data_IF_941170007034
#
_entry.id   IF_941170007034
#
_cell.length_a   1.000
_cell.length_b   1.000
_cell.length_c   1.000
_cell.angle_alpha   90.00
_cell.angle_beta   90.00
_cell.angle_gamma   90.00
#
_symmetry.space_group_name_H-M   'P 1'
#
loop_
_entity.id
_entity.type
_entity.pdbx_description
1 polymer ?
#
# COMPACT_ATOMS: atom_id res chain seq x y z
N UNK A 1 -66.75 -72.80 3.89
CA UNK A 1 -65.78 -72.03 2.46
C UNK A 1 -65.63 -70.48 3.68
N UNK A 2 -64.43 -69.72 4.12
CA UNK A 2 -64.16 -68.42 4.49
C UNK A 2 -63.77 -68.11 3.75
N UNK A 3 -64.40 -66.85 3.82
CA UNK A 3 -63.89 -65.87 3.03
C UNK A 3 -62.96 -64.70 3.96
N UNK A 4 -61.93 -64.23 3.50
CA UNK A 4 -60.85 -63.82 4.35
C UNK A 4 -60.73 -61.97 3.82
N UNK A 5 -61.55 -61.22 4.65
CA UNK A 5 -60.99 -60.03 4.38
C UNK A 5 -60.12 -59.33 4.28
N UNK A 6 -59.21 -58.81 3.64
CA UNK A 6 -57.84 -57.66 3.80
C UNK A 6 -58.35 -56.24 4.05
N UNK A 7 -57.81 -55.82 4.97
CA UNK A 7 -58.15 -54.83 5.35
C UNK A 7 -56.74 -53.98 4.67
N UNK A 8 -57.20 -53.13 3.94
CA UNK A 8 -56.07 -51.82 3.53
C UNK A 8 -55.93 -50.94 4.24
N UNK A 9 -54.90 -50.43 4.88
CA UNK A 9 -54.84 -49.64 5.91
C UNK A 9 -54.02 -48.54 5.13
N UNK A 10 -54.35 -47.48 5.02
CA UNK A 10 -54.05 -46.02 4.01
C UNK A 10 -53.40 -45.39 4.92
N UNK A 11 -52.22 -45.42 5.05
CA UNK A 11 -51.09 -44.53 6.02
C UNK A 11 -51.23 -43.19 5.34
N UNK A 12 -51.95 -42.07 5.56
CA UNK A 12 -51.43 -40.92 5.06
C UNK A 12 -50.01 -40.13 5.53
N UNK A 13 -49.31 -40.30 4.93
CA UNK A 13 -48.07 -39.38 5.32
C UNK A 13 -48.07 -37.85 4.94
N UNK A 14 -48.27 -36.98 5.78
CA UNK A 14 -48.21 -35.43 6.23
C UNK A 14 -46.77 -35.20 6.10
N UNK A 15 -46.14 -34.83 4.87
CA UNK A 15 -45.39 -33.85 4.43
C UNK A 15 -45.27 -32.84 5.05
N UNK A 16 -44.84 -32.32 6.36
CA UNK A 16 -44.52 -30.98 6.89
C UNK A 16 -43.12 -30.78 5.79
N UNK A 17 -43.46 -29.95 4.44
CA UNK A 17 -42.28 -28.79 4.36
C UNK A 17 -41.92 -27.54 5.06
N UNK A 18 -40.86 -27.88 5.61
CA UNK A 18 -40.18 -26.76 6.30
C UNK A 18 -39.60 -25.71 5.66
N UNK A 19 -40.79 -24.82 5.36
CA UNK A 19 -39.96 -23.65 4.62
C UNK A 19 -38.59 -23.14 5.35
N UNK A 20 -37.38 -23.66 5.33
CA UNK A 20 -36.78 -22.69 5.72
C UNK A 20 -36.63 -21.32 4.85
N UNK A 21 -36.90 -20.48 5.44
CA UNK A 21 -36.89 -18.93 5.28
C UNK A 21 -35.45 -18.53 5.46
N UNK A 22 -34.22 -18.26 4.73
CA UNK A 22 -32.94 -17.78 5.14
C UNK A 22 -34.05 -16.77 5.22
N UNK A 23 -34.03 -16.05 6.48
CA UNK A 23 -33.45 -14.50 6.81
C UNK A 23 -32.37 -14.01 6.48
N UNK A 24 -32.25 -12.94 5.49
CA UNK A 24 -30.67 -12.84 5.09
C UNK A 24 -30.77 -12.09 5.63
N UNK A 25 -30.20 -11.83 7.57
CA UNK A 25 -29.75 -11.18 8.05
C UNK A 25 -28.72 -10.11 7.77
N UNK A 26 -28.59 -9.33 6.42
CA UNK A 26 -27.65 -8.62 6.55
C UNK A 26 -27.69 -7.64 7.79
N UNK A 27 -26.32 -7.81 8.49
CA UNK A 27 -25.88 -6.58 9.90
C UNK A 27 -25.93 -5.20 8.82
N UNK A 28 -26.45 -4.49 8.90
CA UNK A 28 -26.03 -3.01 8.46
C UNK A 28 -24.80 -3.11 9.18
N UNK A 29 -24.17 -2.92 8.22
CA UNK A 29 -22.22 -2.37 8.21
C UNK A 29 -22.84 -0.58 8.99
N UNK A 30 -22.13 -0.41 10.22
CA UNK A 30 -21.95 0.65 10.33
C UNK A 30 -21.69 2.05 9.60
N UNK A 31 -22.50 3.30 9.40
CA UNK A 31 -21.92 3.84 8.68
C UNK A 31 -20.54 4.21 9.36
N UNK A 32 -19.46 4.53 8.06
CA UNK A 32 -18.00 5.11 8.93
C UNK A 32 -18.41 6.28 9.14
N UNK A 33 -18.29 6.29 10.92
CA UNK A 33 -18.16 7.52 11.50
C UNK A 33 -17.61 8.90 10.70
N UNK A 34 -18.80 9.95 10.91
CA UNK A 34 -17.87 11.36 9.53
C UNK A 34 -16.65 11.46 9.95
N UNK A 35 -15.96 11.83 8.99
CA UNK A 35 -14.79 12.43 8.66
C UNK A 35 -15.27 13.74 9.22
N UNK A 36 -13.96 14.10 10.23
CA UNK A 36 -13.63 15.78 10.36
C UNK A 36 -13.55 16.42 9.29
N UNK A 37 -14.35 17.94 9.00
CA UNK A 37 -14.29 18.98 8.63
C UNK A 37 -13.25 19.13 7.88
N UNK A 38 -13.09 19.04 6.56
CA UNK A 38 -11.88 19.55 6.01
C UNK A 38 -11.19 20.92 5.99
N UNK A 39 -10.39 20.90 6.49
CA UNK A 39 -9.36 22.60 6.90
C UNK A 39 -8.84 22.81 5.54
N UNK A 40 -8.71 24.39 6.09
CA UNK A 40 -8.16 24.85 4.41
C UNK A 40 -6.38 24.45 5.10
N UNK A 41 -5.77 24.01 3.37
CA UNK A 41 -4.24 23.35 3.44
C UNK A 41 -3.69 24.84 4.24
N UNK A 42 -2.34 23.92 4.95
CA UNK A 42 -1.42 24.78 5.35
C UNK A 42 0.04 24.65 4.38
N UNK A 43 0.44 25.45 4.22
CA UNK A 43 2.12 24.86 3.58
C UNK A 43 2.81 24.22 4.42
N UNK A 44 3.33 22.68 4.40
CA UNK A 44 4.00 22.02 4.63
C UNK A 44 5.55 23.10 4.91
N UNK A 45 6.13 22.16 6.21
CA UNK A 45 7.70 22.78 6.79
C UNK A 45 8.57 21.99 7.08
N UNK A 46 9.89 21.73 6.88
CA UNK A 46 10.83 20.73 6.75
C UNK A 46 11.43 21.57 7.87
N UNK A 47 12.13 20.48 8.47
CA UNK A 47 11.92 19.36 9.06
C UNK A 47 10.79 18.90 10.08
N UNK A 48 9.73 19.85 9.98
CA UNK A 48 8.61 19.53 10.81
C UNK A 48 7.82 18.46 10.48
N UNK A 49 7.65 18.20 9.14
CA UNK A 49 6.43 17.19 8.95
C UNK A 49 7.08 16.33 7.98
N UNK A 50 8.25 15.71 8.68
CA UNK A 50 9.29 14.35 8.24
C UNK A 50 8.81 13.80 9.61
N UNK A 51 8.36 14.02 10.74
CA UNK A 51 7.56 13.37 12.40
C UNK A 51 6.37 13.20 11.93
N UNK A 52 5.95 12.20 13.22
CA UNK A 52 4.04 12.11 13.15
C UNK A 52 3.46 13.49 13.73
N UNK A 53 2.15 13.32 12.65
CA UNK A 53 1.13 14.39 13.01
C UNK A 53 -0.11 13.78 14.00
N UNK A 54 -0.45 14.41 14.62
CA UNK A 54 -2.00 14.15 15.28
C UNK A 54 -2.79 13.95 14.39
N UNK A 55 -3.15 13.10 13.82
CA UNK A 55 -3.95 12.64 12.70
C UNK A 55 -4.64 11.35 13.09
N UNK A 56 -6.05 10.88 12.06
CA UNK A 56 -6.48 9.60 12.01
C UNK A 56 -5.60 8.77 11.49
N UNK A 57 -4.67 9.06 10.00
CA UNK A 57 -4.22 7.72 10.01
C UNK A 57 -2.78 8.36 9.25
N UNK A 58 -1.70 7.89 9.19
CA UNK A 58 -0.43 8.60 8.94
C UNK A 58 0.61 7.07 8.27
N UNK A 59 1.28 7.66 7.31
CA UNK A 59 2.26 6.23 7.06
C UNK A 59 3.64 6.93 6.28
N UNK A 60 4.30 5.92 6.59
CA UNK A 60 5.97 6.69 6.07
C UNK A 60 6.71 5.20 5.46
N UNK A 61 5.95 5.15 3.92
CA UNK A 61 6.34 4.19 3.09
C UNK A 61 7.94 4.10 2.53
N UNK A 62 8.59 3.18 2.33
CA UNK A 62 10.10 3.30 1.55
C UNK A 62 9.75 1.97 0.45
N UNK A 63 9.76 2.26 -0.74
CA UNK A 63 10.30 0.91 -1.44
C UNK A 63 11.59 1.30 -2.52
N UNK A 64 12.54 0.55 -2.39
CA UNK A 64 13.78 0.75 -3.48
C UNK A 64 14.03 -0.52 -3.91
N UNK A 65 14.94 -0.54 -5.37
CA UNK A 65 16.12 -1.50 -5.48
C UNK A 65 17.15 -1.87 -5.25
N UNK A 66 17.66 -2.38 -5.39
CA UNK A 66 19.09 -2.94 -4.35
C UNK A 66 20.11 -3.73 -5.21
N UNK A 67 21.23 -3.58 -5.24
CA UNK A 67 22.08 -4.88 -6.04
C UNK A 67 22.96 -5.05 -5.44
N UNK A 68 23.63 -5.86 -4.26
CA UNK A 68 25.06 -6.14 -4.16
C UNK A 68 26.02 -6.52 -4.98
N UNK A 69 27.41 -6.37 -4.26
CA UNK A 69 28.40 -6.72 -4.80
C UNK A 69 28.95 -7.01 -6.12
N UNK A 70 27.96 -8.70 -6.03
CA UNK A 70 28.51 -9.29 -6.73
C UNK A 70 27.25 -9.00 -8.25
N UNK A 71 26.22 -7.75 -8.24
CA UNK A 71 25.42 -7.76 -8.71
C UNK A 71 23.99 -8.85 -8.84
N UNK A 72 23.80 -9.39 -7.90
CA UNK A 72 22.55 -9.47 -7.32
C UNK A 72 21.46 -8.88 -6.90
N UNK A 73 20.27 -8.99 -7.57
CA UNK A 73 19.56 -7.90 -7.06
C UNK A 73 18.29 -7.76 -6.98
N UNK A 74 17.46 -7.18 -5.75
CA UNK A 74 17.01 -7.79 -4.64
C UNK A 74 15.63 -6.32 -4.85
N UNK A 75 14.49 -6.33 -4.60
CA UNK A 75 13.48 -5.35 -4.56
C UNK A 75 13.01 -5.30 -2.77
N UNK A 76 12.69 -4.36 -2.33
CA UNK A 76 11.85 -4.18 -0.67
C UNK A 76 11.27 -3.06 -0.90
N UNK A 77 10.07 -3.74 0.06
CA UNK A 77 9.08 -2.42 0.62
C UNK A 77 9.21 -2.27 1.95
N UNK A 78 9.18 -1.50 2.68
CA UNK A 78 8.90 -1.40 4.49
C UNK A 78 8.00 0.15 4.31
N UNK A 79 7.35 -0.35 5.38
CA UNK A 79 6.23 0.76 5.91
C UNK A 79 5.49 0.82 6.96
N UNK A 80 6.15 2.14 7.82
CA UNK A 80 4.82 2.44 9.03
C UNK A 80 4.06 3.02 8.71
N UNK A 81 2.89 2.53 9.56
CA UNK A 81 1.28 3.11 9.67
C UNK A 81 1.12 3.43 10.93
N UNK A 82 1.10 4.68 11.51
CA UNK A 82 0.14 4.87 12.40
C UNK A 82 -1.72 5.24 12.57
N UNK A 83 -1.91 5.04 13.34
CA UNK A 83 -3.81 4.70 13.52
C UNK A 83 -4.16 5.54 14.90
N UNK A 84 -4.58 6.51 14.64
CA UNK A 84 -5.11 7.19 16.16
C UNK A 84 -6.84 6.84 16.29
N UNK A 85 -7.13 5.97 15.22
CA UNK A 85 -8.78 5.20 15.54
C UNK A 85 -9.20 4.87 16.73
N UNK A 86 -10.04 4.86 17.77
CA UNK A 86 -10.30 4.75 18.62
C UNK A 86 -11.01 2.99 19.16
N UNK A 87 -11.34 2.52 18.02
CA UNK A 87 -12.63 1.43 18.28
C UNK A 87 -11.73 0.29 19.02
N UNK A 88 -10.83 0.57 19.08
CA UNK A 88 -9.89 -0.76 19.99
C UNK A 88 -9.07 -0.90 21.56
N UNK A 89 -9.46 0.52 22.03
CA UNK A 89 -9.19 0.93 23.24
C UNK A 89 -10.31 0.87 24.25
N UNK A 90 -10.99 -0.38 24.89
CA UNK A 90 -11.26 0.29 25.65
C UNK A 90 -10.86 0.31 26.98
N UNK A 91 -11.18 1.84 27.51
CA UNK A 91 -10.96 2.51 29.13
C UNK A 91 -9.86 3.47 28.75
N UNK A 92 -9.98 4.45 28.13
CA UNK A 92 -8.92 5.34 28.53
C UNK A 92 -9.64 6.90 28.51
N UNK A 93 -9.64 7.10 29.75
CA UNK A 93 -10.37 8.45 30.71
C UNK A 93 -9.82 9.56 29.44
N UNK A 94 -7.80 8.93 29.57
CA UNK A 94 -6.98 9.99 29.14
C UNK A 94 -6.19 10.08 27.65
N UNK A 95 -6.73 10.40 26.60
CA UNK A 95 -6.20 10.62 25.17
C UNK A 95 -5.50 9.59 24.57
N UNK A 96 -5.70 9.12 23.90
CA UNK A 96 -5.60 7.75 23.07
C UNK A 96 -4.16 7.88 22.79
N UNK A 97 -3.76 6.80 22.80
CA UNK A 97 -2.53 5.95 22.19
C UNK A 97 -2.54 5.54 21.10
N UNK A 98 -1.69 6.61 20.06
CA UNK A 98 -1.50 5.88 18.90
C UNK A 98 -1.38 4.43 18.75
N UNK A 99 -1.97 3.12 17.40
CA UNK A 99 -1.50 2.13 17.57
C UNK A 99 -0.68 2.44 16.27
N UNK A 100 0.51 1.17 16.15
CA UNK A 100 1.87 1.30 15.39
C UNK A 100 1.51 -0.26 14.44
N UNK A 101 1.28 -0.15 13.36
CA UNK A 101 1.63 -1.26 12.27
C UNK A 101 2.92 -1.41 11.78
N UNK A 102 3.64 -2.29 11.41
CA UNK A 102 4.93 -1.84 10.04
C UNK A 102 5.11 -3.04 9.53
N UNK A 103 5.23 -3.15 8.16
CA UNK A 103 5.42 -4.25 7.02
C UNK A 103 6.77 -4.71 6.41
N UNK A 104 7.18 -5.62 6.30
CA UNK A 104 8.35 -5.14 5.61
C UNK A 104 8.43 -6.61 4.54
N UNK A 105 8.52 -6.47 3.15
CA UNK A 105 9.03 -7.15 2.37
C UNK A 105 10.41 -6.90 1.47
N UNK A 106 10.90 -8.49 1.33
CA UNK A 106 12.05 -8.54 0.17
C UNK A 106 11.99 -9.47 -0.53
N UNK A 107 12.25 -9.18 -1.91
CA UNK A 107 12.04 -9.86 -3.22
C UNK A 107 13.54 -10.37 -3.51
N UNK A 108 13.97 -11.34 -3.41
CA UNK A 108 15.04 -11.91 -4.11
C UNK A 108 14.82 -12.26 -5.49
N UNK A 109 15.63 -11.52 -6.66
CA UNK A 109 14.89 -12.34 -7.82
C UNK A 109 15.57 -12.91 -8.43
N UNK A 110 16.86 -13.25 -8.06
CA UNK A 110 18.18 -14.56 -8.31
C UNK A 110 17.09 -15.75 -8.05
N UNK A 111 16.40 -16.23 -6.74
CA UNK A 111 15.43 -16.96 -6.44
C UNK A 111 14.03 -17.09 -6.58
N UNK A 112 13.71 -15.87 -6.92
CA UNK A 112 12.21 -15.70 -7.57
C UNK A 112 11.54 -15.95 -6.33
N UNK A 113 11.87 -15.56 -4.96
CA UNK A 113 11.25 -15.46 -3.88
C UNK A 113 10.87 -14.58 -3.43
N UNK A 114 9.73 -14.50 -2.82
CA UNK A 114 9.13 -13.02 -1.92
C UNK A 114 9.68 -13.83 -0.09
N UNK A 115 9.34 -12.64 0.54
CA UNK A 115 9.98 -13.28 1.70
C UNK A 115 9.20 -11.43 2.59
N UNK A 116 8.08 -11.82 3.49
CA UNK A 116 7.51 -10.97 4.31
C UNK A 116 7.80 -11.14 6.01
N UNK A 117 7.36 -9.70 6.70
CA UNK A 117 6.56 -10.07 8.22
C UNK A 117 5.95 -8.65 8.25
N UNK A 118 5.28 -8.57 9.37
CA UNK A 118 4.56 -7.83 9.83
C UNK A 118 5.18 -7.18 11.62
N UNK A 119 4.61 -6.23 12.16
CA UNK A 119 4.97 -5.73 13.60
C UNK A 119 4.06 -4.83 13.64
N UNK A 120 3.30 -5.10 15.31
CA UNK A 120 2.33 -4.17 15.72
C UNK A 120 2.95 -3.94 17.24
N UNK A 121 2.70 -3.06 17.52
CA UNK A 121 2.62 -2.14 18.58
C UNK A 121 1.29 -1.23 19.29
N UNK A 122 1.26 -0.51 20.32
CA UNK A 122 0.08 -0.14 21.00
C UNK A 122 0.64 0.99 22.60
N UNK A 123 0.49 2.03 22.50
CA UNK A 123 1.20 2.93 23.29
C UNK A 123 2.33 3.03 23.69
N UNK A 124 3.63 2.79 22.95
CA UNK A 124 4.49 2.86 22.28
C UNK A 124 4.51 4.97 22.03
N UNK A 125 5.13 5.73 22.49
CA UNK A 125 5.17 7.12 21.86
C UNK A 125 6.43 7.25 20.88
N UNK A 126 6.49 7.60 19.87
CA UNK A 126 7.75 7.82 18.93
C UNK A 126 8.73 8.90 19.83
N UNK A 127 9.58 9.08 19.35
CA UNK A 127 10.59 9.00 20.20
C UNK A 127 11.41 10.77 19.30
N UNK A 128 10.18 11.70 19.59
CA UNK A 128 10.18 13.03 18.81
C UNK A 128 11.34 14.09 19.61
N UNK A 129 11.82 14.59 19.02
CA UNK A 129 12.72 15.44 19.31
C UNK A 129 13.02 16.79 18.13
N UNK A 130 13.48 17.69 18.20
CA UNK A 130 14.36 18.61 17.55
C UNK A 130 15.36 17.93 16.74
N UNK A 131 14.81 17.38 15.59
CA UNK A 131 16.13 16.66 14.29
C UNK A 131 15.97 15.12 14.44
N UNK A 132 15.08 14.85 15.44
CA UNK A 132 14.60 13.11 15.45
C UNK A 132 13.51 12.82 15.83
N UNK A 133 12.95 12.16 14.42
CA UNK A 133 12.28 11.13 14.27
C UNK A 133 12.23 9.93 14.00
N UNK A 134 12.50 8.83 15.11
CA UNK A 134 12.58 8.05 15.63
C UNK A 134 11.29 7.38 16.19
N UNK A 135 11.08 6.50 14.68
CA UNK A 135 9.39 5.48 14.98
C UNK A 135 10.17 4.28 15.72
N UNK A 136 9.31 3.22 16.57
CA UNK A 136 9.57 2.27 16.85
C UNK A 136 8.72 1.23 16.97
N UNK A 137 8.71 0.38 16.21
CA UNK A 137 7.44 -0.96 15.98
C UNK A 137 7.53 -2.18 16.57
N UNK A 138 7.34 -2.19 17.99
CA UNK A 138 8.50 -3.85 18.63
C UNK A 138 9.63 -3.67 18.03
N UNK A 139 10.12 -4.52 17.36
CA UNK A 139 11.98 -4.67 17.49
C UNK A 139 12.26 -3.85 16.20
N UNK A 140 11.64 -3.39 15.25
CA UNK A 140 11.79 -2.77 14.04
C UNK A 140 12.12 -1.12 14.86
N UNK A 141 12.92 -0.69 13.85
CA UNK A 141 13.47 0.84 13.80
C UNK A 141 13.03 1.95 12.36
N UNK A 142 12.30 2.80 12.33
CA UNK A 142 12.99 3.95 11.07
C UNK A 142 13.43 5.15 11.69
N UNK A 143 14.17 5.94 11.36
CA UNK A 143 14.48 7.58 11.47
C UNK A 143 14.14 8.02 10.31
N UNK A 144 13.33 9.05 10.01
CA UNK A 144 13.13 9.71 9.25
C UNK A 144 13.88 11.38 9.72
N UNK A 145 15.01 11.67 8.60
CA UNK A 145 15.91 13.10 9.21
C UNK A 145 15.80 13.47 7.93
N UNK A 146 15.73 15.18 7.38
CA UNK A 146 15.69 16.16 6.82
C UNK A 146 17.16 15.48 5.56
N UNK A 147 18.08 14.91 6.04
CA UNK A 147 18.95 14.85 4.92
C UNK A 147 19.03 13.01 5.18
N UNK A 148 18.76 12.11 6.50
CA UNK A 148 19.00 10.76 6.61
C UNK A 148 18.04 10.23 7.08
N UNK A 149 17.43 9.27 5.99
CA UNK A 149 16.54 8.62 6.69
C UNK A 149 16.95 6.89 7.27
N UNK A 150 16.86 6.23 7.95
CA UNK A 150 17.40 4.80 8.26
C UNK A 150 16.09 4.02 8.97
N UNK A 151 16.18 2.54 8.67
CA UNK A 151 15.78 1.77 8.86
C UNK A 151 16.23 0.57 9.00
N UNK A 152 15.73 -0.77 10.50
CA UNK A 152 16.24 -1.79 10.60
C UNK A 152 14.63 -2.50 10.44
N UNK A 153 14.76 -3.63 9.72
CA UNK A 153 13.52 -4.84 10.04
C UNK A 153 14.25 -6.21 9.61
N UNK A 154 13.44 -6.69 10.00
CA UNK A 154 13.76 -8.11 10.33
C UNK A 154 12.95 -8.89 10.12
N UNK A 155 12.83 -9.56 9.07
CA UNK A 155 11.89 -11.61 9.03
C UNK A 155 12.50 -12.50 9.78
N UNK A 156 11.96 -13.88 9.95
CA UNK A 156 12.61 -15.07 10.20
C UNK A 156 14.29 -15.27 9.86
N UNK A 157 14.42 -15.17 8.53
CA UNK A 157 15.86 -15.52 7.83
C UNK A 157 16.35 -14.24 6.90
N UNK A 158 15.52 -12.80 7.09
CA UNK A 158 16.13 -11.87 7.01
C UNK A 158 16.01 -10.53 7.39
N UNK A 159 17.29 -9.75 7.64
CA UNK A 159 17.27 -8.71 7.78
C UNK A 159 17.84 -7.77 7.11
N UNK A 160 17.00 -6.26 6.80
CA UNK A 160 17.68 -5.13 6.14
C UNK A 160 17.88 -3.94 6.79
N UNK A 161 18.93 -3.40 7.19
CA UNK A 161 19.22 -2.44 7.17
C UNK A 161 19.93 -1.30 6.56
N UNK A 162 18.70 -0.20 6.25
CA UNK A 162 19.48 0.98 5.29
C UNK A 162 19.86 2.08 5.80
N UNK A 163 20.38 2.99 5.15
CA UNK A 163 20.48 4.44 5.63
C UNK A 163 20.35 4.77 3.89
N UNK A 164 19.77 5.95 4.15
CA UNK A 164 19.11 6.93 2.74
C UNK A 164 19.19 8.03 2.79
N UNK A 165 19.66 8.95 1.55
CA UNK A 165 20.31 10.07 1.43
C UNK A 165 19.39 10.83 0.07
N UNK A 166 18.42 11.65 0.79
CA UNK A 166 17.46 12.46 -0.47
C UNK A 166 18.25 13.20 -1.68
N UNK A 167 18.30 12.83 -3.13
CA UNK A 167 19.10 13.09 -3.61
C UNK A 167 17.77 14.38 -4.52
N UNK A 168 16.82 14.74 -4.31
CA UNK A 168 15.91 15.73 -4.63
C UNK A 168 15.30 16.30 -3.92
N UNK A 169 14.88 17.52 -4.31
CA UNK A 169 13.99 18.04 -2.85
C UNK A 169 11.90 17.28 -2.54
N UNK A 170 11.67 17.49 -1.58
CA UNK A 170 10.53 16.90 -1.68
C UNK A 170 9.37 17.62 -3.00
N UNK A 171 9.10 16.12 -3.28
CA UNK A 171 7.52 16.39 -4.72
C UNK A 171 6.30 16.29 -3.65
N UNK A 172 6.08 17.71 -3.74
CA UNK A 172 4.67 17.75 -3.17
C UNK A 172 3.47 17.50 -4.20
N UNK A 173 2.90 16.56 -3.54
CA UNK A 173 1.74 15.66 -4.47
C UNK A 173 0.74 16.98 -4.64
N UNK A 174 0.00 16.85 -5.58
CA UNK A 174 -0.92 18.17 -6.34
C UNK A 174 -0.59 19.21 -5.89
N UNK A 175 1.14 19.76 -6.08
CA UNK A 175 1.73 21.01 -6.08
C UNK A 175 2.05 21.08 -4.85
N UNK A 176 0.85 21.06 -4.11
CA UNK A 176 0.89 21.86 -2.62
C UNK A 176 1.17 20.61 -1.51
N UNK A 177 1.77 19.65 -2.04
CA UNK A 177 1.39 18.71 -0.80
C UNK A 177 -0.34 18.20 -0.42
N UNK A 178 -1.27 18.21 -0.84
CA UNK A 178 -2.68 18.68 -0.59
C UNK A 178 -3.37 17.82 -1.09
N UNK A 179 -4.12 17.01 -0.93
CA UNK A 179 -5.46 16.39 -2.01
C UNK A 179 -6.47 16.59 -0.37
N UNK A 180 -8.00 16.58 -1.00
CA UNK A 180 -9.14 16.71 -0.65
C UNK A 180 -10.13 15.94 -1.69
N UNK A 181 -11.11 15.05 -1.18
CA UNK A 181 -12.33 14.69 -1.82
C UNK A 181 -13.60 14.45 -1.10
N UNK A 182 -14.33 15.01 -1.89
CA UNK A 182 -15.88 15.05 -0.88
C UNK A 182 -16.05 13.61 -0.15
N UNK A 183 -15.62 12.51 -0.51
CA UNK A 183 -15.76 11.28 0.14
C UNK A 183 -15.05 10.17 0.71
N UNK A 184 -13.42 10.57 0.48
CA UNK A 184 -12.50 10.31 0.65
C UNK A 184 -11.80 11.23 2.10
N UNK A 185 -12.06 12.19 2.09
CA UNK A 185 -11.70 13.25 3.26
C UNK A 185 -10.66 13.83 2.57
N UNK A 186 -9.75 14.37 3.21
CA UNK A 186 -8.33 14.80 3.21
C UNK A 186 -6.57 14.27 3.79
N UNK A 187 -5.99 14.66 2.62
CA UNK A 187 -4.78 14.05 3.04
C UNK A 187 -3.39 15.05 2.61
N UNK A 188 -2.56 15.03 3.57
CA UNK A 188 -1.39 15.59 3.18
C UNK A 188 -0.46 14.50 2.62
N UNK A 189 0.10 15.27 1.82
CA UNK A 189 1.17 13.88 0.42
C UNK A 189 2.56 14.22 0.19
N UNK A 190 3.52 13.96 0.48
CA UNK A 190 4.35 14.63 -0.74
C UNK A 190 5.56 12.71 -0.49
N UNK A 191 6.36 13.13 -1.31
CA UNK A 191 7.15 11.89 -1.98
C UNK A 191 8.61 12.55 -1.62
N UNK A 192 9.76 11.05 -1.60
CA UNK A 192 11.09 11.66 -1.43
C UNK A 192 11.29 10.89 -2.75
N UNK A 193 11.25 11.44 -4.20
CA UNK A 193 11.16 10.01 -5.44
C UNK A 193 12.44 9.34 -5.55
N UNK A 194 13.48 9.85 -5.35
CA UNK A 194 14.53 9.51 -5.13
C UNK A 194 15.57 9.51 -3.99
N UNK A 195 16.31 8.21 -3.16
CA UNK A 195 17.22 8.70 -2.33
C UNK A 195 18.23 7.66 -2.44
N UNK A 196 19.18 7.97 -2.55
CA UNK A 196 20.21 7.37 -2.93
C UNK A 196 20.29 6.34 -1.23
N UNK A 197 20.64 4.76 -1.76
CA UNK A 197 20.69 3.70 -0.74
C UNK A 197 21.71 3.36 -0.36
N UNK A 198 22.17 2.84 0.60
CA UNK A 198 23.09 2.01 1.13
C UNK A 198 23.33 0.96 2.32
N UNK A 199 23.27 0.17 2.93
CA UNK A 199 22.75 -0.79 4.40
C UNK A 199 23.67 -2.08 4.01
N UNK A 200 23.03 -3.01 4.59
CA UNK A 200 23.35 -4.45 4.93
C UNK A 200 22.33 -5.34 4.81
N UNK A 201 22.21 -6.49 3.89
CA UNK A 201 21.29 -6.99 3.62
C UNK A 201 21.76 -9.03 4.82
N UNK A 202 21.17 -9.43 5.54
CA UNK A 202 20.99 -10.46 6.19
C UNK A 202 20.66 -11.54 5.50
N UNK A 203 20.71 -12.62 5.01
CA UNK A 203 19.98 -13.26 4.17
C UNK A 203 20.20 -14.44 4.49
N UNK A 204 19.53 -15.54 5.45
CA UNK A 204 20.39 -16.76 6.14
C UNK A 204 21.78 -16.56 6.75
N UNK A 205 22.65 -17.21 6.14
CA UNK A 205 23.96 -17.24 6.50
C UNK A 205 24.56 -16.04 5.86
N UNK A 206 24.00 -15.87 4.68
CA UNK A 206 24.68 -14.48 3.87
C UNK A 206 24.30 -13.10 4.63
N UNK A 207 25.70 -12.34 5.05
CA UNK A 207 25.57 -11.02 4.90
C UNK A 207 26.48 -9.78 3.47
N UNK A 208 25.24 -9.28 3.01
CA UNK A 208 25.90 -8.91 2.37
C UNK A 208 25.69 -6.98 1.94
N UNK A 209 26.80 -6.31 1.43
CA UNK A 209 26.59 -5.13 1.34
C UNK A 209 25.97 -4.79 -0.07
N UNK A 210 24.85 -3.41 0.37
CA UNK A 210 23.82 -3.75 -0.95
C UNK A 210 23.48 -2.00 -0.82
N UNK A 211 22.78 -1.66 -2.14
CA UNK A 211 23.29 0.15 -2.84
C UNK A 211 22.55 0.01 -3.70
N UNK A 212 21.14 0.96 -3.82
CA UNK A 212 20.72 1.26 -4.77
C UNK A 212 19.51 2.62 -4.80
N UNK A 213 18.65 2.99 -5.33
CA UNK A 213 17.56 3.92 -5.29
C UNK A 213 16.91 3.63 -4.63
N UNK A 214 16.24 4.16 -3.64
CA UNK A 214 14.49 4.04 -2.90
C UNK A 214 13.82 5.51 -3.31
N UNK A 215 12.45 4.99 -3.16
CA UNK A 215 11.22 6.19 -2.98
C UNK A 215 10.79 5.87 -1.74
N UNK A 216 10.37 7.24 -1.09
CA UNK A 216 9.48 7.06 -0.33
C UNK A 216 8.65 7.75 -0.29
N UNK A 217 7.31 7.54 0.51
CA UNK A 217 6.35 8.51 0.48
C UNK A 217 5.26 8.62 2.43
N UNK A 218 5.48 9.92 2.34
CA UNK A 218 4.93 10.50 3.56
C UNK A 218 3.39 10.86 3.41
N UNK A 219 2.43 10.26 3.83
CA UNK A 219 0.99 10.92 4.00
C UNK A 219 0.18 10.75 5.43
N UNK A 220 -0.62 11.90 5.57
CA UNK A 220 -0.99 11.96 6.85
C UNK A 220 -2.40 12.77 6.57
N UNK A 221 -3.73 12.21 6.99
CA UNK A 221 -4.81 12.83 7.51
C UNK A 221 -5.56 12.32 8.32
N UNK A 222 -6.85 12.71 7.78
CA UNK A 222 -8.39 12.22 8.20
C UNK A 222 -9.06 11.58 6.66
N UNK A 223 -8.78 10.76 6.58
CA UNK A 223 -9.23 9.91 5.25
C UNK A 223 -8.98 8.50 5.08
N UNK A 224 -10.26 7.97 5.04
CA UNK A 224 -10.20 6.21 4.88
C UNK A 224 -8.98 5.55 3.63
N UNK A 225 -8.85 4.39 4.19
CA UNK A 225 -8.01 3.39 3.69
C UNK A 225 -9.29 2.66 3.05
N UNK A 226 -9.97 2.14 4.23
CA UNK A 226 -11.10 1.15 3.35
C UNK A 226 -12.47 1.62 3.79
N UNK A 227 -13.24 0.92 2.75
CA UNK A 227 -14.69 1.64 2.62
C UNK A 227 -14.98 2.28 1.46
N UNK A 228 -14.02 3.07 1.43
CA UNK A 228 -14.70 3.90 -0.04
C UNK A 228 -13.36 4.50 -0.41
N UNK A 229 -12.38 4.77 -1.48
CA UNK A 229 -12.28 3.55 -2.17
C UNK A 229 -11.99 2.25 -1.73
N UNK A 230 -12.85 1.46 -2.55
CA UNK A 230 -12.31 0.07 -2.71
C UNK A 230 -11.32 -0.43 -2.65
N UNK A 231 -10.41 -0.16 -3.34
CA UNK A 231 -8.98 0.03 -3.08
C UNK A 231 -8.27 0.99 -4.35
N UNK A 232 -6.99 0.87 -4.86
CA UNK A 232 -6.49 1.36 -5.33
C UNK A 232 -5.29 0.52 -6.25
N UNK A 233 -4.86 0.92 -7.54
CA UNK A 233 -3.38 0.75 -7.91
C UNK A 233 -2.37 1.77 -7.42
N UNK A 234 -1.43 1.89 -6.74
CA UNK A 234 -0.27 3.18 -6.89
C UNK A 234 0.81 2.52 -7.60
N UNK A 235 1.70 3.34 -8.43
CA UNK A 235 3.08 3.16 -8.70
C UNK A 235 3.74 4.13 -8.42
N UNK A 236 5.16 3.77 -8.05
CA UNK A 236 6.31 4.99 -7.52
C UNK A 236 7.33 4.16 -9.15
N UNK A 237 7.57 4.94 -10.02
CA UNK A 237 8.54 4.59 -11.26
C UNK A 237 9.90 5.27 -11.20
N UNK A 238 10.79 5.04 -11.16
CA UNK A 238 12.39 6.04 -11.30
C UNK A 238 12.86 5.49 -12.45
N UNK A 239 13.38 6.39 -13.59
CA UNK A 239 13.29 6.16 -14.93
C UNK A 239 14.78 6.29 -14.62
N UNK A 240 15.56 5.60 -15.86
CA UNK A 240 16.90 5.71 -16.18
C UNK A 240 17.43 7.60 -17.01
N UNK A 241 16.19 8.09 -17.13
CA UNK A 241 16.81 9.51 -17.45
C UNK A 241 16.66 10.02 -16.28
N UNK A 242 16.71 9.98 -15.28
CA UNK A 242 16.79 10.84 -14.24
C UNK A 242 15.33 11.69 -13.35
N UNK A 243 14.15 11.11 -14.00
CA UNK A 243 12.75 11.47 -14.16
C UNK A 243 12.53 10.42 -13.21
N UNK A 244 10.98 10.76 -12.10
CA UNK A 244 9.97 9.75 -11.81
C UNK A 244 8.56 10.29 -11.96
N UNK A 245 7.70 8.75 -11.77
CA UNK A 245 6.47 9.08 -12.24
C UNK A 245 6.13 8.49 -11.14
N UNK A 246 4.73 9.40 -10.14
CA UNK A 246 3.70 8.56 -9.75
C UNK A 246 2.43 8.60 -10.31
N UNK A 247 1.92 7.60 -9.76
CA UNK A 247 0.48 6.93 -10.72
C UNK A 247 -0.51 6.51 -9.41
N UNK A 248 -1.62 7.34 -9.06
CA UNK A 248 -2.69 6.73 -8.44
C UNK A 248 -3.88 6.52 -9.12
N UNK A 249 -4.68 5.39 -9.15
CA UNK A 249 -5.94 4.63 -9.23
C UNK A 249 -6.67 4.00 -8.25
N UNK A 250 -7.54 5.32 -7.99
CA UNK A 250 -9.02 4.74 -7.10
C UNK A 250 -9.91 3.90 -7.76
N UNK A 251 -10.57 3.25 -6.81
CA UNK A 251 -11.62 2.40 -7.48
C UNK A 251 -12.82 2.66 -6.38
N UNK A 252 -14.03 2.72 -6.27
CA UNK A 252 -15.27 2.47 -5.72
C UNK A 252 -15.60 1.09 -5.67
N UNK A 253 -16.46 1.11 -4.50
CA UNK A 253 -16.86 -0.18 -3.86
C UNK A 253 -17.69 -1.40 -5.08
N UNK A 254 -18.30 -0.25 -6.11
CA UNK A 254 -18.35 -0.90 -7.32
C UNK A 254 -17.53 -1.53 -8.47
N UNK A 255 -15.88 -1.16 -7.73
CA UNK A 255 -14.89 -1.77 -8.74
C UNK A 255 -14.58 -0.72 -9.84
N UNK A 256 -15.53 0.40 -10.06
CA UNK A 256 -15.62 1.47 -11.38
C UNK A 256 -14.16 2.24 -10.65
N UNK A 257 -13.78 2.63 -11.90
CA UNK A 257 -12.57 3.85 -11.31
C UNK A 257 -13.16 5.07 -10.82
N UNK A 258 -12.80 5.58 -9.38
CA UNK A 258 -13.40 7.24 -9.16
C UNK A 258 -12.30 7.88 -9.85
N UNK A 259 -10.89 8.06 -9.26
CA UNK A 259 -9.89 9.17 -9.85
C UNK A 259 -8.64 8.26 -10.07
N UNK A 260 -7.71 9.16 -11.74
CA UNK A 260 -6.89 8.27 -12.37
C UNK A 260 -6.04 9.88 -11.58
N UNK A 261 -4.54 9.83 -11.31
CA UNK A 261 -4.04 10.94 -11.10
C UNK A 261 -2.75 10.51 -10.79
N UNK A 262 -1.83 11.93 -11.46
CA UNK A 262 -0.16 11.31 -10.68
C UNK A 262 0.45 12.52 -10.51
N UNK A 263 2.15 12.69 -10.96
CA UNK A 263 2.90 13.65 -10.85
C UNK A 263 4.12 13.07 -11.61
N UNK A 264 4.77 13.85 -12.76
CA UNK A 264 5.84 13.24 -13.38
C UNK A 264 6.83 14.70 -12.78
N UNK A 265 7.79 14.08 -12.31
CA UNK A 265 8.80 14.09 -11.37
C UNK A 265 10.28 14.40 -12.48
N UNK A 266 10.70 15.72 -12.86
CA UNK A 266 12.01 16.05 -13.81
C UNK A 266 12.88 15.69 -13.04
N UNK A 267 14.18 15.10 -13.59
CA UNK A 267 15.57 15.10 -13.16
C UNK A 267 16.03 16.01 -11.85
N UNK A 268 15.87 18.06 -12.30
CA UNK A 268 16.08 18.69 -11.46
C UNK A 268 14.70 18.78 -10.18
N UNK A 269 14.02 17.71 -10.00
CA UNK A 269 13.23 18.05 -8.96
C UNK A 269 11.86 18.26 -9.30
N UNK A 270 11.64 19.24 -10.33
CA UNK A 270 10.48 20.21 -10.74
C UNK A 270 9.18 18.87 -11.27
N UNK A 271 8.68 19.13 -9.95
CA UNK A 271 6.94 18.42 -10.08
C UNK A 271 6.27 18.97 -10.94
N UNK A 272 5.65 18.02 -12.17
CA UNK A 272 4.13 18.54 -12.59
C UNK A 272 2.92 17.33 -12.70
N UNK A 273 2.09 18.19 -11.55
CA UNK A 273 0.67 17.13 -11.63
C UNK A 273 -0.38 17.03 -12.41
N UNK A 274 -0.22 15.74 -12.82
CA UNK A 274 -1.80 15.11 -13.59
C UNK A 274 -2.99 15.32 -13.02
N UNK A 275 -3.76 15.93 -13.32
CA UNK A 275 -4.89 16.13 -12.43
C UNK A 275 -6.23 15.27 -12.90
N UNK A 276 -7.11 14.39 -12.05
CA UNK A 276 -7.86 13.73 -12.19
C UNK A 276 -9.17 13.97 -13.66
N UNK A 277 -9.22 13.38 -14.37
CA UNK A 277 -9.97 13.39 -15.40
C UNK A 277 -9.25 14.52 -16.87
N UNK A 278 -8.06 15.01 -16.15
CA UNK A 278 -7.57 15.82 -17.53
C UNK A 278 -7.18 15.31 -19.15
N UNK A 279 -7.41 14.18 -18.83
CA UNK A 279 -7.03 13.16 -20.26
C UNK A 279 -5.30 12.79 -20.64
N UNK A 280 -4.46 13.68 -19.75
CA UNK A 280 -2.71 13.48 -19.35
C UNK A 280 -2.42 12.41 -19.06
N UNK A 281 -3.66 11.16 -18.59
CA UNK A 281 -2.74 9.92 -18.16
C UNK A 281 -3.52 9.23 -18.68
N UNK A 282 -3.40 7.73 -19.80
CA UNK A 282 -4.26 6.51 -20.37
C UNK A 282 -3.12 5.68 -19.03
N UNK A 283 -3.66 4.74 -18.53
CA UNK A 283 -3.60 3.13 -17.61
C UNK A 283 -4.57 2.59 -18.65
N UNK A 284 -3.55 1.67 -18.91
CA UNK A 284 -4.35 0.20 -19.50
C UNK A 284 -3.08 -1.00 -18.41
N UNK A 285 -4.35 -1.73 -17.92
CA UNK A 285 -4.18 -2.80 -17.41
C UNK A 285 -4.15 -4.41 -18.02
N UNK A 286 -2.85 -4.66 -18.03
CA UNK A 286 -2.53 -6.13 -19.04
C UNK A 286 -2.35 -7.15 -18.36
N UNK A 287 -3.05 -7.93 -18.54
CA UNK A 287 -3.10 -9.55 -17.90
C UNK A 287 -3.51 -9.98 -16.91
N UNK A 288 -3.18 -10.67 -16.03
CA UNK A 288 -3.34 -11.78 -14.73
C UNK A 288 -3.15 -12.33 -14.00
N UNK A 289 -2.52 -12.31 -12.58
CA UNK A 289 -1.95 -13.42 -11.74
C UNK A 289 -3.13 -13.93 -11.02
N UNK A 290 -3.09 -14.86 -10.46
CA UNK A 290 -4.34 -15.48 -9.42
C UNK A 290 -3.31 -15.84 -7.98
N UNK A 291 -3.21 -15.58 -6.87
CA UNK A 291 -2.30 -15.46 -5.98
C UNK A 291 -2.93 -16.90 -5.39
N UNK A 292 -1.89 -18.07 -5.13
CA UNK A 292 -1.81 -19.55 -4.86
C UNK A 292 -2.16 -19.01 -3.79
N UNK A 293 -2.24 -18.13 -2.63
CA UNK A 293 -2.39 -17.62 -1.24
C UNK A 293 -4.12 -17.27 -0.57
N UNK A 294 -4.25 -16.42 -1.64
CA UNK A 294 -5.51 -15.92 -1.26
C UNK A 294 -6.53 -16.47 -2.22
N UNK A 295 -5.79 -16.80 -3.30
CA UNK A 295 -6.69 -16.83 -4.92
C UNK A 295 -7.33 -15.59 -5.07
N UNK A 296 -7.19 -14.25 -4.83
CA UNK A 296 -7.37 -12.85 -5.25
C UNK A 296 -6.60 -13.16 -7.21
N UNK A 297 -6.85 -12.44 -7.49
CA UNK A 297 -7.03 -12.04 -9.27
C UNK A 297 -6.58 -10.30 -9.11
N UNK A 298 -4.92 -10.25 -10.02
CA UNK A 298 -4.39 -9.20 -9.63
C UNK A 298 -3.99 -9.07 -11.13
N UNK A 299 -3.93 -7.88 -12.03
CA UNK A 299 -3.18 -7.10 -12.42
C UNK A 299 -1.80 -7.46 -12.60
N UNK A 300 -1.04 -8.25 -13.88
CA UNK A 300 -0.16 -8.56 -14.14
C UNK A 300 0.95 -8.00 -15.09
N UNK A 301 0.39 -6.83 -15.43
CA UNK A 301 1.23 -5.91 -16.18
C UNK A 301 0.32 -4.59 -16.57
N UNK A 302 1.14 -3.26 -17.03
CA UNK A 302 0.42 -2.38 -17.59
C UNK A 302 1.47 -1.08 -18.27
N UNK A 303 0.29 -1.01 -18.91
CA UNK A 303 1.05 0.39 -20.06
C UNK A 303 0.44 2.03 -19.56
N UNK A 304 1.34 2.18 -19.70
CA UNK A 304 1.33 4.10 -19.04
C UNK A 304 1.33 4.80 -20.24
N UNK A 305 0.50 5.81 -20.52
CA UNK A 305 0.93 7.07 -21.28
C UNK A 305 1.20 8.48 -21.03
N UNK A 306 1.69 9.16 -21.40
CA UNK A 306 1.84 10.67 -21.20
C UNK A 306 1.78 11.40 -21.93
N UNK A 307 1.10 11.13 -23.04
CA UNK A 307 1.02 12.11 -24.08
C UNK A 307 1.82 13.47 -24.55
N UNK A 308 1.42 14.28 -23.39
CA UNK A 308 2.04 15.97 -23.52
C UNK A 308 3.38 15.87 -22.86
N UNK A 309 3.76 14.27 -22.48
CA UNK A 309 5.37 14.28 -21.99
C UNK A 309 5.86 12.96 -22.75
N UNK A 310 5.62 13.20 -24.35
CA UNK A 310 5.38 12.16 -25.26
C UNK A 310 6.28 10.47 -24.59
N UNK A 311 5.23 10.06 -23.46
CA UNK A 311 5.90 9.36 -22.68
C UNK A 311 5.30 8.21 -22.93
N UNK A 312 5.51 6.89 -23.32
CA UNK A 312 5.23 5.39 -23.54
C UNK A 312 5.64 4.52 -22.89
N UNK A 313 5.54 3.98 -21.57
CA UNK A 313 6.22 2.66 -20.84
C UNK A 313 5.15 1.44 -20.54
N UNK A 314 5.73 0.45 -20.81
CA UNK A 314 5.34 -0.93 -20.39
C UNK A 314 6.01 -1.13 -19.13
N UNK A 315 5.24 -1.26 -17.77
CA UNK A 315 5.40 -1.74 -16.37
C UNK A 315 5.29 -3.37 -16.48
N UNK A 316 6.33 -4.19 -15.76
CA UNK A 316 6.09 -5.48 -15.98
C UNK A 316 6.24 -6.11 -14.19
N UNK A 317 5.66 -6.68 -13.48
CA UNK A 317 6.06 -7.87 -12.50
C UNK A 317 7.50 -8.58 -12.54
N UNK A 318 8.58 -8.45 -11.91
CA UNK A 318 10.06 -9.36 -11.81
C UNK A 318 9.76 -10.33 -11.34
N UNK A 319 8.88 -10.60 -9.97
CA UNK A 319 8.53 -11.83 -9.27
C UNK A 319 6.89 -11.41 -9.45
N UNK A 320 6.28 -12.57 -9.52
CA UNK A 320 4.68 -12.23 -9.81
C UNK A 320 3.95 -12.42 -8.11
N UNK A 321 4.95 -13.27 -7.37
CA UNK A 321 4.06 -13.66 -6.00
C UNK A 321 4.97 -12.73 -5.48
N UNK A 322 3.93 -11.40 -4.64
CA UNK A 322 4.94 -10.64 -4.08
C UNK A 322 3.59 -10.10 -3.31
N UNK A 323 2.68 -10.83 -3.02
CA UNK A 323 1.65 -10.46 -1.73
C UNK A 323 1.65 -10.38 -0.50
N UNK A 324 1.37 -9.42 0.18
CA UNK A 324 1.78 -9.47 1.39
C UNK A 324 0.47 -9.81 2.26
N UNK A 325 0.55 -10.68 3.13
CA UNK A 325 -0.27 -11.61 3.80
C UNK A 325 -0.30 -11.05 5.02
N UNK A 326 -0.91 -10.34 5.78
CA UNK A 326 -1.03 -10.00 7.33
C UNK A 326 -1.80 -11.34 8.19
N UNK A 327 -0.63 -11.49 9.38
CA UNK A 327 -0.95 -11.98 10.40
C UNK A 327 -2.43 -11.91 11.18
N UNK A 328 -2.93 -10.63 11.18
CA UNK A 328 -3.83 -10.42 11.79
C UNK A 328 -5.18 -9.74 11.08
N UNK A 329 -6.61 -10.30 11.10
CA UNK A 329 -7.33 -9.67 10.39
C UNK A 329 -7.69 -8.74 9.65
N UNK A 330 -7.84 -7.71 10.66
CA UNK A 330 -8.22 -6.28 10.93
C UNK A 330 -6.75 -5.48 9.81
N UNK A 331 -6.21 -6.19 8.99
CA UNK A 331 -4.71 -5.70 8.00
C UNK A 331 -4.96 -6.32 7.01
N UNK A 332 -4.81 -4.76 6.46
CA UNK A 332 -5.15 -5.35 4.72
C UNK A 332 -4.42 -6.07 4.23
N UNK A 333 -4.80 -7.23 2.99
CA UNK A 333 -3.70 -8.41 2.38
C UNK A 333 -4.03 -7.57 0.96
N UNK A 334 -2.52 -7.20 0.15
CA UNK A 334 -2.10 -6.72 -0.70
C UNK A 334 -1.32 -7.02 -1.31
N UNK A 335 -0.93 -6.99 -2.93
CA UNK A 335 -0.07 -7.01 -3.61
C UNK A 335 0.97 -5.31 -3.66
N UNK A 336 2.27 -6.52 -3.53
CA UNK A 336 3.64 -4.95 -2.75
C UNK A 336 4.39 -5.39 -3.61
N UNK A 337 4.69 -5.14 -4.95
CA UNK A 337 5.88 -5.95 -6.09
C UNK A 337 6.60 -4.65 -6.48
N UNK A 338 8.17 -5.13 -6.81
CA UNK A 338 9.31 -4.86 -7.58
C UNK A 338 8.33 -4.83 -9.02
N UNK A 339 8.77 -3.85 -9.88
CA UNK A 339 8.43 -4.00 -11.20
C UNK A 339 9.56 -3.31 -12.50
N UNK A 340 9.78 -3.63 -13.35
CA UNK A 340 10.64 -3.60 -14.40
C UNK A 340 9.79 -2.90 -15.51
N UNK A 341 10.74 -1.31 -16.10
CA UNK A 341 10.04 -0.48 -16.75
C UNK A 341 10.86 -0.50 -18.14
N UNK A 342 9.78 -0.44 -19.53
CA UNK A 342 11.03 -0.12 -21.05
C UNK A 342 9.43 0.14 -21.56
N UNK A 343 10.30 1.48 -22.45
CA UNK A 343 9.15 1.81 -23.13
C UNK A 343 10.23 3.49 -24.08
N UNK A 344 9.25 4.28 -24.25
CA UNK A 344 10.52 5.72 -25.08
C UNK A 344 9.41 6.96 -24.90
N UNK A 345 10.16 7.81 -24.77
CA UNK A 345 10.19 9.24 -24.61
C UNK A 345 10.26 10.04 -25.48
N UNK A 346 9.65 10.86 -26.59
CA UNK A 346 9.73 11.38 -27.84
C UNK A 346 10.68 10.33 -28.53
N UNK A 347 10.45 9.23 -28.64
CA UNK A 347 10.53 7.94 -29.36
C UNK A 347 12.19 7.60 -29.01
N UNK A 348 12.64 7.75 -28.28
CA UNK A 348 14.11 7.48 -27.82
C UNK A 348 13.67 6.52 -26.50
N UNK A 349 14.33 5.06 -26.54
CA UNK A 349 14.38 4.28 -25.47
C UNK A 349 14.23 5.24 -24.04
N UNK A 350 13.78 4.20 -23.22
CA UNK A 350 13.54 4.51 -21.46
C UNK A 350 13.56 3.18 -21.22
N UNK A 351 14.19 3.22 -19.83
CA UNK A 351 14.07 2.14 -18.85
C UNK A 351 13.68 2.68 -17.55
N UNK A 352 13.72 1.53 -16.82
CA UNK A 352 13.35 1.74 -15.38
C UNK A 352 12.87 0.75 -14.24
N UNK A 353 13.05 0.96 -13.33
CA UNK A 353 12.23 0.34 -12.18
C UNK A 353 11.32 0.95 -11.50
N UNK A 354 10.40 -0.26 -10.75
CA UNK A 354 9.78 0.68 -9.70
C UNK A 354 8.28 -0.40 -8.48
N UNK A 355 7.61 0.13 -8.27
CA UNK A 355 6.89 -0.30 -6.85
C UNK A 355 5.89 -0.25 -7.66
N UNK A 356 4.76 -1.44 -7.36
CA UNK A 356 3.11 -1.41 -7.74
C UNK A 356 2.89 -1.92 -6.34
N UNK A 357 1.64 -1.19 -6.08
CA UNK A 357 0.74 -1.29 -5.02
C UNK A 357 -0.44 -1.55 -5.27
N UNK A 358 -1.12 -2.57 -5.04
CA UNK A 358 -2.37 -3.11 -5.31
C UNK A 358 -3.20 -3.29 -3.92
N UNK A 359 -4.61 -2.76 -3.85
CA UNK A 359 -5.61 -2.80 -2.96
C UNK A 359 -6.55 -3.25 -2.99
N UNK A 360 -7.35 -3.67 -2.44
CA UNK A 360 -9.12 -4.06 -2.39
C UNK A 360 -9.35 -5.29 -3.66
N UNK A 361 -8.22 -5.79 -3.72
CA UNK A 361 -8.56 -7.48 -4.82
C UNK A 361 -8.52 -8.28 -4.07
N UNK A 362 -8.65 -8.48 -2.39
CA UNK A 362 -9.04 -9.70 -1.37
C UNK A 362 -9.89 -8.82 -0.31
N UNK A 363 -11.34 -9.74 -0.52
CA UNK A 363 -12.50 -8.92 0.59
C UNK A 363 -12.00 -10.06 1.74
N UNK A 364 -11.63 -9.83 2.56
CA UNK A 364 -11.68 -10.86 3.85
C UNK A 364 -12.93 -11.60 3.84
N UNK A 365 -13.16 -12.62 4.26
CA UNK A 365 -14.81 -13.72 4.54
C UNK A 365 -14.41 -14.22 5.93
N UNK A 366 -15.29 -13.98 7.20
CA UNK A 366 -16.23 -12.54 7.24
C UNK A 366 -14.98 -11.59 7.40
N UNK A 367 -15.99 -10.21 7.19
CA UNK A 367 -15.27 -8.89 7.85
C UNK A 367 -15.06 -9.52 9.10
N UNK A 368 -13.82 -8.81 9.84
CA UNK A 368 -13.41 -9.30 11.47
C UNK A 368 -14.42 -8.49 12.35
N UNK A 369 -15.25 -7.65 11.62
CA UNK A 369 -16.57 -6.70 12.43
C UNK A 369 -18.31 -7.39 12.35
N UNK A 370 -17.86 -8.64 11.61
CA UNK A 370 -19.20 -8.91 11.34
C UNK A 370 -19.91 -10.05 12.18
#
# INVERSE_FOLDING_TARGET
>A
MRTRLSLIVLSAITLLALACTNTDRSVPVPDPAPLAPTPAPVALSFPQDEGPHDNRLEWWYYSGHLQDEAGDEYGFHFVVFQSLDSSDSGDSENGQAPGYAAQFGLTDMGANEHRQASRFSSGEQPQVGPGLNELRVADWTLSANPDLHSFDAVTDDVRLTMSMTPTKPPALQNDIGWLAGPTTGWTYYYSRPRMAAEGTLELGDRQLSVSGDVWMDHQWGEFFILGNPAGWQWFGIQLDDGSELMITETRNVDGEIDALYGSLIAPDGTLTSIQPGSGELDLVTEGSWTSPHTGAEYPNGWIVKLPASKLEIRIDPVVADQEIISTRPESAIYWEGKVAVNGTRDGNPVTGEGFVELTGYVVPDPLPWR
#
